data_IF_844629690696
#
_entry.id   IF_844629690696
#
_cell.length_a   1.000
_cell.length_b   1.000
_cell.length_c   1.000
_cell.angle_alpha   90.00
_cell.angle_beta   90.00
_cell.angle_gamma   90.00
#
_symmetry.space_group_name_H-M   'P 1'
#
loop_
_entity.id
_entity.type
_entity.pdbx_description
1 polymer ?
#
# COMPACT_ATOMS: atom_id res chain seq x y z
N UNK A 1 -21.81 6.85 -7.58
CA UNK A 1 -20.76 8.05 -7.86
C UNK A 1 -19.49 8.03 -6.88
N UNK A 2 -19.41 7.01 -6.28
CA UNK A 2 -17.82 7.87 -5.46
C UNK A 2 -16.85 7.72 -6.18
N UNK A 3 -16.16 8.66 -6.02
CA UNK A 3 -15.12 8.72 -6.89
C UNK A 3 -13.43 7.79 -6.14
N UNK A 4 -13.30 7.56 -5.22
CA UNK A 4 -12.46 6.63 -4.42
C UNK A 4 -13.27 6.06 -3.63
N UNK A 5 -12.36 4.58 -3.55
CA UNK A 5 -12.74 3.60 -2.44
C UNK A 5 -11.61 3.17 -1.47
N UNK A 6 -12.13 3.17 -0.52
CA UNK A 6 -11.18 2.31 0.37
C UNK A 6 -11.18 1.09 1.42
N UNK A 7 -10.23 -0.27 0.84
CA UNK A 7 -10.18 -1.35 0.94
C UNK A 7 -9.61 -1.52 2.26
N UNK A 8 -10.62 -2.12 3.58
CA UNK A 8 -9.70 -2.18 4.37
C UNK A 8 -10.94 -3.35 5.40
N UNK A 9 -9.56 -4.26 6.24
CA UNK A 9 -10.03 -4.97 7.24
C UNK A 9 -10.07 -4.65 8.52
N UNK A 10 -9.43 -3.44 8.32
CA UNK A 10 -9.51 -2.36 9.78
C UNK A 10 -8.35 -3.24 10.74
N UNK A 11 -7.14 -3.38 9.67
CA UNK A 11 -5.94 -4.09 10.42
C UNK A 11 -6.59 -5.43 10.99
N UNK A 12 -7.89 -6.51 10.77
CA UNK A 12 -8.24 -7.47 11.64
C UNK A 12 -8.43 -7.13 13.02
N UNK A 13 -9.02 -5.83 13.23
CA UNK A 13 -9.37 -5.74 14.63
C UNK A 13 -11.15 -6.14 14.97
N UNK A 14 -11.49 -6.01 13.68
CA UNK A 14 -13.24 -5.91 13.79
C UNK A 14 -13.92 -7.61 13.95
N UNK A 15 -13.08 -8.03 12.66
CA UNK A 15 -13.53 -9.23 12.49
C UNK A 15 -12.32 -10.09 12.11
N UNK A 16 -12.07 -11.30 12.77
CA UNK A 16 -11.01 -12.14 12.69
C UNK A 16 -10.73 -13.09 11.50
N UNK A 17 -10.10 -13.59 10.86
CA UNK A 17 -10.56 -14.48 9.96
C UNK A 17 -10.68 -13.75 8.14
N UNK A 18 -11.34 -12.62 8.24
CA UNK A 18 -11.33 -11.79 6.85
C UNK A 18 -10.39 -12.05 6.41
N UNK A 19 -10.57 -11.92 5.14
CA UNK A 19 -9.69 -11.47 3.90
C UNK A 19 -8.37 -10.26 4.04
N UNK A 20 -7.25 -10.33 3.76
CA UNK A 20 -6.53 -8.79 3.60
C UNK A 20 -7.20 -8.08 2.93
N UNK A 21 -6.47 -6.68 3.09
CA UNK A 21 -7.19 -5.66 1.66
C UNK A 21 -6.21 -5.90 -0.09
N UNK A 22 -5.02 -6.38 0.52
CA UNK A 22 -3.95 -7.02 -0.37
C UNK A 22 -4.68 -8.22 -1.65
N UNK A 23 -5.14 -9.03 -0.61
CA UNK A 23 -5.67 -10.07 -1.20
C UNK A 23 -6.95 -10.11 -1.72
N UNK A 24 -7.73 -9.35 -1.52
CA UNK A 24 -8.89 -8.79 -2.85
C UNK A 24 -8.76 -7.37 -3.33
N UNK A 25 -7.68 -6.51 -3.57
CA UNK A 25 -7.56 -5.52 -4.20
C UNK A 25 -7.39 -6.15 -5.51
N UNK A 26 -6.84 -7.26 -6.07
CA UNK A 26 -6.94 -7.94 -7.58
C UNK A 26 -8.39 -7.92 -8.30
N UNK A 27 -9.52 -8.47 -7.24
CA UNK A 27 -10.90 -8.59 -7.59
C UNK A 27 -11.50 -7.20 -7.96
N UNK A 28 -10.80 -6.03 -6.84
CA UNK A 28 -11.41 -4.85 -6.92
C UNK A 28 -11.16 -4.02 -8.21
N UNK A 29 -9.86 -4.26 -8.30
CA UNK A 29 -9.20 -3.39 -9.53
C UNK A 29 -9.59 -3.97 -10.64
N UNK A 30 -9.92 -5.27 -11.40
CA UNK A 30 -10.69 -5.96 -12.38
C UNK A 30 -11.64 -5.29 -12.76
N UNK A 31 -12.65 -4.43 -11.49
CA UNK A 31 -13.98 -4.42 -11.89
C UNK A 31 -14.19 -2.59 -12.06
N UNK A 32 -13.43 -1.87 -11.29
CA UNK A 32 -13.03 -0.63 -10.74
C UNK A 32 -12.06 0.15 -11.27
N UNK A 33 -11.34 -0.82 -12.36
CA UNK A 33 -9.78 0.10 -12.80
C UNK A 33 -10.04 1.24 -13.83
N UNK A 34 -10.10 2.49 -13.95
CA UNK A 34 -10.49 3.28 -14.30
C UNK A 34 -11.91 3.76 -14.43
N UNK A 35 -12.27 3.61 -13.11
CA UNK A 35 -13.69 4.49 -12.83
C UNK A 35 -14.02 4.62 -11.56
N UNK A 36 -12.94 4.58 -10.54
CA UNK A 36 -12.91 4.63 -9.25
C UNK A 36 -11.43 4.95 -9.18
N UNK A 37 -11.06 5.38 -7.92
CA UNK A 37 -9.21 5.08 -7.37
C UNK A 37 -10.06 4.10 -6.10
N UNK A 38 -8.44 3.14 -6.09
CA UNK A 38 -8.61 2.14 -5.26
C UNK A 38 -7.41 2.54 -3.86
N UNK A 39 -7.80 2.73 -2.87
CA UNK A 39 -7.10 2.62 -1.70
C UNK A 39 -7.33 2.09 -0.85
N UNK A 40 -5.74 1.14 -0.56
CA UNK A 40 -5.65 -0.22 0.59
C UNK A 40 -5.15 0.46 2.17
N UNK A 41 -5.66 -0.15 3.30
CA UNK A 41 -4.68 -0.16 4.28
C UNK A 41 -4.34 -1.65 4.69
N UNK A 42 -3.80 -1.41 6.41
CA UNK A 42 -3.16 -3.00 6.85
C UNK A 42 -2.24 -3.49 6.36
N UNK A 43 -1.21 -3.64 7.15
CA UNK A 43 -0.09 -4.86 6.77
C UNK A 43 0.94 -4.01 6.13
N UNK A 44 0.93 -2.55 5.74
CA UNK A 44 1.83 -1.46 4.92
C UNK A 44 3.15 -1.18 5.71
N UNK A 45 3.98 -2.09 5.86
CA UNK A 45 5.74 -1.77 6.94
C UNK A 45 6.82 -1.32 6.01
N UNK A 46 6.97 -1.71 4.97
CA UNK A 46 7.69 -1.65 3.98
C UNK A 46 7.75 -0.94 2.71
N UNK A 47 8.72 -0.16 1.77
CA UNK A 47 8.57 0.02 0.68
C UNK A 47 7.95 -0.47 -0.37
N UNK A 48 8.35 -2.05 -0.23
CA UNK A 48 7.92 -2.93 -1.18
C UNK A 48 6.60 -3.51 -0.85
N UNK A 49 6.16 -3.22 0.68
CA UNK A 49 4.40 -3.23 0.62
C UNK A 49 3.68 -2.44 -0.59
N UNK A 50 3.96 -1.13 -0.43
CA UNK A 50 3.68 -0.20 -1.36
C UNK A 50 4.01 -0.47 -2.70
N UNK A 51 4.56 -0.91 -3.16
CA UNK A 51 5.29 -1.24 -4.58
C UNK A 51 4.45 -2.24 -4.91
N UNK A 52 4.20 -3.29 -3.83
CA UNK A 52 3.30 -4.63 -4.20
C UNK A 52 1.78 -4.11 -4.48
N UNK A 53 1.42 -3.12 -3.78
CA UNK A 53 -0.54 -2.76 -3.69
C UNK A 53 -0.75 -1.83 -5.34
N UNK A 54 0.56 -1.32 -5.30
CA UNK A 54 0.32 -0.20 -6.88
C UNK A 54 0.42 -1.06 -7.85
N UNK A 55 1.14 -2.68 -7.74
CA UNK A 55 0.54 -3.60 -8.79
C UNK A 55 -0.13 -4.18 -9.02
N UNK A 56 -0.52 -4.65 -7.49
CA UNK A 56 -2.58 -4.99 -7.91
C UNK A 56 -2.85 -3.90 -7.78
N UNK A 57 -3.04 -3.07 -8.00
CA UNK A 57 -4.53 -2.06 -9.12
C UNK A 57 -4.37 -0.56 -7.68
N UNK A 58 -3.95 -0.66 -6.70
CA UNK A 58 -4.49 0.69 -5.95
C UNK A 58 -3.27 1.97 -6.25
N UNK A 59 -4.22 3.23 -6.38
CA UNK A 59 -4.05 4.43 -6.44
C UNK A 59 -3.04 4.90 -5.12
N UNK A 60 -3.05 4.13 -4.19
CA UNK A 60 -2.18 4.57 -2.67
C UNK A 60 -2.49 3.45 -1.56
N UNK A 61 -2.06 4.12 -0.76
CA UNK A 61 -1.60 3.11 0.73
C UNK A 61 -2.16 3.91 1.52
N UNK A 62 -2.49 3.56 2.96
CA UNK A 62 -2.40 3.94 3.93
C UNK A 62 -2.21 3.19 5.06
N UNK A 63 -1.64 4.08 6.28
CA UNK A 63 -0.69 3.81 7.17
C UNK A 63 -1.01 3.78 8.21
N UNK A 64 -1.37 3.11 9.11
CA UNK A 64 -1.73 3.10 10.62
C UNK A 64 -0.98 2.96 11.38
N UNK A 65 -0.87 1.63 12.09
CA UNK A 65 0.05 1.27 13.03
C UNK A 65 1.49 1.31 12.95
N UNK A 66 2.13 1.40 12.27
CA UNK A 66 3.40 2.09 12.03
C UNK A 66 3.80 3.53 12.12
N UNK A 67 2.64 4.39 12.24
CA UNK A 67 2.82 5.90 12.24
C UNK A 67 2.33 6.01 14.20
N UNK A 68 1.65 4.99 14.33
CA UNK A 68 1.25 5.31 15.85
C UNK A 68 2.45 4.89 16.40
N UNK A 69 2.90 3.45 16.37
CA UNK A 69 4.62 3.29 16.79
C UNK A 69 5.69 4.31 16.75
N UNK A 70 5.86 5.22 15.30
CA UNK A 70 6.56 5.79 15.42
C UNK A 70 6.44 7.15 16.35
N UNK A 71 5.52 7.81 16.38
CA UNK A 71 4.39 8.81 16.80
C UNK A 71 5.09 8.19 18.74
N UNK A 72 4.83 7.12 19.74
CA UNK A 72 4.78 6.54 20.97
C UNK A 72 6.60 6.67 20.91
N UNK A 73 7.26 6.48 20.14
CA UNK A 73 8.73 6.22 20.20
C UNK A 73 9.11 7.73 20.28
N UNK A 74 9.20 8.35 19.22
CA UNK A 74 9.73 9.76 18.91
C UNK A 74 8.97 10.67 18.29
N UNK A 75 7.98 10.97 19.03
CA UNK A 75 6.62 11.92 18.89
C UNK A 75 7.12 12.20 17.71
N UNK A 76 6.81 13.69 16.87
CA UNK A 76 7.11 14.34 15.40
C UNK A 76 7.92 13.57 14.65
N UNK A 77 9.27 13.56 15.19
CA UNK A 77 10.32 13.31 14.66
C UNK A 77 10.56 11.81 14.04
N UNK A 78 9.79 11.45 14.86
CA UNK A 78 9.64 9.47 14.96
C UNK A 78 8.75 9.43 13.88
N UNK A 79 7.62 10.14 13.71
CA UNK A 79 6.88 10.11 12.58
C UNK A 79 7.96 10.57 11.19
N UNK A 80 7.69 11.62 11.55
CA UNK A 80 8.91 11.89 9.95
C UNK A 80 10.04 10.82 9.39
N UNK A 81 10.76 10.14 10.78
CA UNK A 81 11.52 8.89 10.25
C UNK A 81 10.89 7.97 9.53
N UNK A 82 9.82 7.33 10.11
CA UNK A 82 9.36 6.04 9.57
C UNK A 82 9.05 6.87 8.12
N UNK A 83 8.53 8.31 7.26
CA UNK A 83 8.26 8.44 6.21
C UNK A 83 9.28 7.99 5.93
N UNK A 84 10.34 8.94 5.71
CA UNK A 84 11.53 9.10 5.43
C UNK A 84 12.56 7.36 4.88
N UNK A 85 12.00 6.83 5.51
CA UNK A 85 12.10 5.08 5.77
C UNK A 85 11.60 4.37 4.88
N UNK A 86 10.32 4.98 4.60
CA UNK A 86 9.62 4.23 3.71
C UNK A 86 9.73 4.84 2.60
N UNK A 87 9.70 5.80 2.17
CA UNK A 87 10.72 6.84 0.72
C UNK A 87 11.63 5.89 0.64
N UNK A 88 12.80 6.07 1.33
CA UNK A 88 14.08 5.38 0.70
C UNK A 88 13.85 3.91 0.52
N UNK A 89 13.08 3.06 1.27
CA UNK A 89 12.85 2.03 0.87
C UNK A 89 12.05 1.90 -0.22
N UNK A 90 10.98 2.38 -0.66
CA UNK A 90 9.98 2.62 -2.22
C UNK A 90 10.90 3.08 -3.03
N UNK A 91 11.85 4.21 -2.92
CA UNK A 91 12.99 4.41 -3.94
C UNK A 91 13.83 3.35 -4.30
N UNK A 92 14.28 2.51 -3.63
CA UNK A 92 14.96 1.85 -3.34
C UNK A 92 14.79 0.73 -4.48
N UNK A 93 13.59 0.52 -3.78
CA UNK A 93 12.75 -1.04 -4.70
C UNK A 93 12.39 -0.57 -5.99
N UNK A 94 11.84 0.63 -6.37
CA UNK A 94 11.78 1.25 -8.22
C UNK A 94 13.21 0.84 -8.51
N UNK A 95 14.32 1.39 -7.91
CA UNK A 95 15.72 1.22 -8.45
C UNK A 95 16.16 0.27 -9.06
N UNK A 96 16.01 -1.04 -8.26
CA UNK A 96 16.10 -2.65 -8.32
C UNK A 96 15.26 -2.95 -9.14
N UNK A 97 13.98 -2.76 -9.55
CA UNK A 97 13.18 -3.09 -10.56
C UNK A 97 13.38 -2.39 -11.41
N UNK A 98 14.39 -1.29 -12.29
CA UNK A 98 14.17 -0.49 -13.23
C UNK A 98 13.34 0.02 -13.58
N UNK A 99 12.47 0.86 -12.29
CA UNK A 99 11.28 1.28 -13.16
C UNK A 99 11.64 3.06 -12.18
N UNK A 100 11.23 3.73 -13.22
CA UNK A 100 11.19 5.62 -13.08
C UNK A 100 10.28 6.17 -11.96
N UNK A 101 9.09 5.70 -12.13
CA UNK A 101 8.50 6.51 -12.00
C UNK A 101 6.98 5.03 -11.25
N UNK A 102 6.01 5.55 -10.59
CA UNK A 102 4.88 4.46 -9.59
C UNK A 102 3.77 4.57 -11.04
N UNK A 103 3.67 5.45 -11.69
CA UNK A 103 2.78 5.36 -12.88
C UNK A 103 3.44 4.22 -14.28
N UNK A 104 4.60 3.69 -14.15
CA UNK A 104 4.92 2.91 -14.93
C UNK A 104 4.79 1.66 -13.91
N UNK A 105 4.90 1.06 -12.87
CA UNK A 105 4.03 -0.11 -12.25
C UNK A 105 3.10 -0.56 -13.04
N UNK A 106 3.54 -1.67 -13.15
CA UNK A 106 2.28 -2.63 -13.58
C UNK A 106 2.91 -4.19 -13.36
N UNK A 107 1.55 -5.30 -13.96
CA UNK A 107 1.70 -6.49 -13.60
C UNK A 107 2.91 -7.25 -14.40
N UNK A 108 3.52 -6.70 -15.47
CA UNK A 108 4.77 -7.01 -15.85
C UNK A 108 5.76 -7.39 -14.95
N UNK A 109 5.65 -6.90 -13.42
CA UNK A 109 6.68 -6.60 -12.64
C UNK A 109 6.51 -7.71 -11.05
N UNK A 110 5.05 -8.55 -11.38
CA UNK A 110 4.36 -9.26 -10.93
C UNK A 110 5.00 -10.67 -11.23
N UNK A 111 5.97 -11.55 -10.65
CA UNK A 111 5.77 -13.09 -10.98
C UNK A 111 5.14 -13.91 -10.21
N UNK A 112 4.28 -14.76 -11.62
CA UNK A 112 2.67 -15.21 -11.25
C UNK A 112 3.37 -16.88 -11.18
N UNK A 113 3.07 -17.55 -10.10
CA UNK A 113 3.30 -18.92 -9.38
C UNK A 113 2.48 -19.16 -9.73
#
# INVERSE_FOLDING_TARGET
>A
GAKAIFISNHGGRQLDGVPTALEVLPMFAKVLKGKTELFIDGGIRRGTDIIKAILLGANGVLIGKPMVWALAVGGESGVMKMMQILENELRLGMCLLGCSSLKNLDDRYLFNR
#
